data_IF_310580519197
#
_entry.id   IF_310580519197
#
_cell.length_a   1.000
_cell.length_b   1.000
_cell.length_c   1.000
_cell.angle_alpha   90.00
_cell.angle_beta   90.00
_cell.angle_gamma   90.00
#
_symmetry.space_group_name_H-M   'P 1'
#
loop_
_entity.id
_entity.type
_entity.pdbx_description
1 polymer ?
#
# COMPACT_ATOMS: atom_id res chain seq x y z
N UNK A 1 2.05 3.91 -37.37
CA UNK A 1 1.31 4.65 -36.11
C UNK A 1 3.04 5.25 -35.77
N UNK A 2 3.60 6.65 -35.88
CA UNK A 2 4.63 7.14 -35.14
C UNK A 2 4.37 7.19 -33.49
N UNK A 3 5.33 7.00 -32.86
CA UNK A 3 5.36 6.65 -31.32
C UNK A 3 6.61 8.36 -31.04
N UNK A 4 6.14 8.72 -30.74
CA UNK A 4 7.55 9.80 -29.86
C UNK A 4 7.71 9.70 -28.75
N UNK A 5 8.76 9.09 -28.25
CA UNK A 5 9.26 9.07 -27.05
C UNK A 5 9.65 10.36 -26.56
N UNK A 6 9.09 11.05 -25.60
CA UNK A 6 9.82 12.01 -24.85
C UNK A 6 10.49 11.91 -23.45
N UNK A 7 11.88 11.87 -23.60
CA UNK A 7 12.43 12.05 -22.09
C UNK A 7 11.79 12.98 -21.80
N UNK A 8 11.34 13.34 -20.23
CA UNK A 8 10.94 14.95 -19.45
C UNK A 8 11.96 14.84 -18.34
N UNK A 9 13.14 15.79 -18.11
CA UNK A 9 13.58 15.94 -17.16
C UNK A 9 13.34 16.78 -16.33
N UNK A 10 13.01 16.64 -15.13
CA UNK A 10 12.12 17.55 -14.02
C UNK A 10 13.82 17.70 -12.77
N UNK A 11 14.24 18.88 -13.16
CA UNK A 11 15.56 19.23 -12.66
C UNK A 11 14.68 19.86 -11.52
N UNK A 12 14.70 19.71 -10.50
CA UNK A 12 14.65 20.34 -8.96
C UNK A 12 15.90 20.55 -8.50
N UNK A 13 16.25 22.15 -8.02
CA UNK A 13 17.89 21.94 -7.58
C UNK A 13 17.83 21.42 -5.91
N UNK A 14 18.07 20.74 -5.97
CA UNK A 14 18.70 20.04 -4.59
C UNK A 14 18.56 18.21 -4.36
N UNK A 15 17.98 17.63 -5.45
CA UNK A 15 17.72 16.07 -4.79
C UNK A 15 18.20 15.51 -6.15
N UNK A 16 18.81 14.04 -6.61
CA UNK A 16 18.78 13.24 -7.68
C UNK A 16 17.15 13.15 -8.77
N UNK A 17 17.61 13.90 -9.76
CA UNK A 17 16.62 13.80 -10.66
C UNK A 17 15.76 12.85 -10.78
N UNK A 18 14.27 13.10 -10.34
CA UNK A 18 13.48 11.56 -10.88
C UNK A 18 13.56 11.88 -12.61
N UNK A 19 13.71 10.93 -12.87
CA UNK A 19 13.49 10.39 -14.56
C UNK A 19 12.60 9.78 -15.18
N UNK A 20 11.51 11.11 -16.28
CA UNK A 20 9.96 10.56 -16.27
C UNK A 20 10.19 10.06 -17.66
N UNK A 21 9.57 9.14 -18.13
CA UNK A 21 9.88 8.80 -19.49
C UNK A 21 8.17 8.91 -20.29
N UNK A 22 7.69 9.76 -20.92
CA UNK A 22 6.62 9.52 -21.45
C UNK A 22 6.58 9.06 -22.78
N UNK A 23 5.26 8.45 -23.22
CA UNK A 23 4.87 7.78 -24.94
C UNK A 23 3.87 8.71 -25.03
N UNK A 24 4.13 9.95 -25.80
CA UNK A 24 3.19 10.61 -26.66
C UNK A 24 2.50 9.69 -27.78
N UNK A 25 0.97 8.98 -28.01
CA UNK A 25 0.81 8.38 -28.81
C UNK A 25 -0.35 8.92 -29.44
N UNK A 26 0.25 9.46 -30.81
CA UNK A 26 -1.23 9.90 -32.00
C UNK A 26 -2.34 9.40 -31.93
N UNK A 27 -3.66 9.84 -31.91
CA UNK A 27 -4.47 8.83 -32.26
C UNK A 27 -4.66 9.02 -34.15
N UNK A 28 -5.31 7.90 -34.20
CA UNK A 28 -5.17 7.46 -36.09
C UNK A 28 -5.87 8.58 -36.34
N UNK A 29 -5.81 9.91 -37.64
CA UNK A 29 -6.44 10.42 -37.86
C UNK A 29 -6.27 11.47 -38.89
N UNK A 30 -4.91 11.37 -39.10
CA UNK A 30 -3.62 13.22 -39.63
C UNK A 30 -4.61 13.67 -40.61
N UNK A 31 -4.44 14.73 -40.71
CA UNK A 31 -4.82 16.07 -41.55
C UNK A 31 -3.72 16.98 -40.96
N UNK A 32 -3.27 17.53 -42.00
CA UNK A 32 -2.03 18.27 -41.71
C UNK A 32 -2.32 19.74 -41.31
N UNK A 33 -3.39 20.16 -40.34
CA UNK A 33 -3.41 21.47 -39.70
C UNK A 33 -3.02 21.13 -38.30
N UNK A 34 -1.87 20.88 -38.32
CA UNK A 34 -1.90 21.29 -36.85
C UNK A 34 -1.97 20.16 -35.82
N UNK A 35 -0.93 20.40 -34.71
CA UNK A 35 -1.31 19.37 -32.93
C UNK A 35 -1.88 20.33 -32.31
N UNK A 36 -3.41 19.63 -31.77
CA UNK A 36 -4.53 20.08 -31.03
C UNK A 36 -3.87 19.28 -29.52
N UNK A 37 -4.20 19.71 -28.59
CA UNK A 37 -3.89 19.60 -27.28
C UNK A 37 -4.51 18.31 -26.76
N UNK A 38 -5.77 17.79 -27.42
CA UNK A 38 -6.66 16.86 -26.97
C UNK A 38 -5.98 15.47 -28.22
N UNK A 39 -5.34 15.91 -29.23
CA UNK A 39 -4.29 14.81 -30.17
C UNK A 39 -3.47 14.07 -29.67
N UNK A 40 -3.39 14.54 -28.30
CA UNK A 40 -1.94 13.88 -27.21
C UNK A 40 -2.68 13.39 -26.13
N UNK A 41 -2.28 11.68 -26.42
CA UNK A 41 -2.59 11.19 -25.33
C UNK A 41 -0.91 11.00 -24.73
N UNK A 42 -0.87 11.64 -23.48
CA UNK A 42 0.18 11.28 -22.53
C UNK A 42 0.55 9.84 -22.08
N UNK A 43 1.09 9.16 -22.17
CA UNK A 43 1.07 8.10 -20.69
C UNK A 43 2.44 7.73 -20.61
N UNK A 44 2.34 7.91 -19.09
CA UNK A 44 4.07 7.51 -18.42
C UNK A 44 4.29 6.32 -18.54
N UNK A 45 5.32 5.68 -19.33
CA UNK A 45 5.84 4.50 -19.69
C UNK A 45 6.40 4.02 -18.28
N UNK A 46 7.37 5.12 -17.92
CA UNK A 46 8.50 4.44 -16.60
C UNK A 46 8.55 5.85 -15.85
N UNK A 47 8.93 5.52 -14.37
CA UNK A 47 9.40 6.52 -13.49
C UNK A 47 10.34 5.98 -13.14
N UNK A 48 11.89 6.36 -13.43
CA UNK A 48 13.02 5.74 -12.94
C UNK A 48 13.48 6.75 -11.53
N UNK A 49 13.96 5.48 -10.48
CA UNK A 49 14.45 6.36 -9.13
C UNK A 49 13.08 5.83 -8.12
N UNK A 50 12.99 6.47 -6.71
CA UNK A 50 12.41 6.76 -5.78
C UNK A 50 11.62 7.82 -5.88
N UNK A 51 10.13 7.49 -5.90
CA UNK A 51 8.83 8.78 -6.10
C UNK A 51 9.63 9.73 -4.88
N UNK A 52 9.25 10.75 -5.25
CA UNK A 52 9.41 12.28 -4.42
C UNK A 52 8.21 12.31 -3.15
N UNK A 53 8.48 12.30 -2.18
CA UNK A 53 7.83 12.49 -1.28
C UNK A 53 7.43 10.48 -0.94
N UNK A 54 8.39 9.81 -1.04
CA UNK A 54 8.13 8.53 -0.33
C UNK A 54 8.18 8.21 1.37
N UNK A 55 7.31 7.37 2.02
CA UNK A 55 7.06 7.21 3.46
C UNK A 55 7.18 5.79 4.11
N UNK A 56 6.71 4.92 2.83
CA UNK A 56 6.62 3.79 3.48
C UNK A 56 7.02 2.67 2.66
N UNK A 57 8.38 1.62 3.33
CA UNK A 57 8.49 0.15 2.22
C UNK A 57 7.83 -0.90 2.95
N UNK A 58 7.64 -1.96 1.96
CA UNK A 58 7.28 -3.29 2.18
C UNK A 58 8.08 -4.24 1.76
N UNK A 59 7.98 -5.37 1.82
CA UNK A 59 9.14 -6.33 0.76
C UNK A 59 8.18 -7.52 1.03
N UNK A 60 8.00 -8.92 -0.09
CA UNK A 60 8.03 -9.97 -0.57
C UNK A 60 9.50 -10.68 -0.74
N UNK A 61 10.20 -10.89 0.58
CA UNK A 61 11.18 -11.71 0.11
C UNK A 61 11.18 -13.06 -0.49
N UNK A 62 9.97 -13.00 -0.92
CA UNK A 62 9.98 -15.20 -1.60
C UNK A 62 9.68 -14.20 -2.54
N UNK A 63 8.69 -13.61 -3.14
CA UNK A 63 8.93 -13.02 -4.68
C UNK A 63 9.98 -11.89 -4.81
N UNK A 64 10.41 -10.90 -4.10
CA UNK A 64 11.62 -10.11 -4.16
C UNK A 64 10.54 -9.13 -5.12
N UNK A 65 9.79 -8.65 -4.18
CA UNK A 65 9.29 -7.10 -4.46
C UNK A 65 9.10 -6.68 -3.42
N UNK A 66 9.47 -5.47 -3.82
CA UNK A 66 9.36 -4.12 -2.61
C UNK A 66 8.48 -3.04 -2.79
N UNK A 67 7.42 -2.72 -2.44
CA UNK A 67 6.76 -1.57 -2.72
C UNK A 67 6.41 -0.31 -1.67
N UNK A 68 6.74 0.89 -2.25
CA UNK A 68 7.16 2.19 -1.53
C UNK A 68 6.06 3.07 -1.98
N UNK A 69 5.57 3.48 -0.38
CA UNK A 69 4.38 4.29 -0.63
C UNK A 69 4.68 5.75 -0.83
N UNK A 70 3.84 6.51 -1.16
CA UNK A 70 4.07 8.27 -1.00
C UNK A 70 3.36 9.46 -0.68
N UNK A 71 3.88 10.05 -0.09
CA UNK A 71 2.66 11.23 0.52
C UNK A 71 1.39 11.44 -0.14
N UNK A 72 1.41 11.61 -1.29
CA UNK A 72 -0.08 11.74 -2.21
C UNK A 72 -0.83 10.50 -2.88
N UNK A 73 -0.39 8.98 -1.82
CA UNK A 73 -1.30 7.79 -2.15
C UNK A 73 -1.05 7.18 -2.91
N UNK A 74 -0.07 7.53 -3.48
CA UNK A 74 0.35 6.24 -4.64
C UNK A 74 1.51 5.16 -4.16
N UNK A 75 1.43 4.57 -4.54
CA UNK A 75 2.07 3.01 -4.20
C UNK A 75 3.04 2.65 -5.60
N UNK A 76 4.52 2.42 -5.42
CA UNK A 76 5.42 2.07 -6.35
C UNK A 76 5.88 0.89 -6.29
N UNK A 77 5.57 -0.34 -7.06
CA UNK A 77 6.13 -1.63 -6.86
C UNK A 77 7.67 -1.91 -7.46
N UNK A 78 8.28 -2.09 -7.10
CA UNK A 78 9.58 -2.85 -7.46
C UNK A 78 9.96 -4.32 -7.67
N UNK A 79 9.78 -4.70 -8.73
CA UNK A 79 9.99 -6.45 -8.78
C UNK A 79 11.33 -7.23 -9.54
N UNK A 80 11.32 -8.29 -9.48
CA UNK A 80 12.32 -8.94 -10.54
C UNK A 80 12.73 -8.22 -11.66
N UNK A 81 14.05 -8.52 -12.33
CA UNK A 81 13.96 -7.61 -13.82
C UNK A 81 13.59 -6.36 -14.64
N UNK A 82 13.72 -5.49 -13.22
CA UNK A 82 13.54 -3.96 -13.61
C UNK A 82 12.33 -3.82 -13.72
N UNK A 83 11.30 -5.15 -13.58
CA UNK A 83 9.73 -4.31 -13.27
C UNK A 83 9.54 -3.40 -12.51
N UNK A 84 8.34 -2.97 -12.57
CA UNK A 84 7.77 -1.67 -12.33
C UNK A 84 5.83 -1.56 -12.35
N UNK A 85 5.68 -1.36 -11.45
CA UNK A 85 3.97 -1.06 -11.29
C UNK A 85 3.63 0.17 -10.58
N UNK A 86 2.51 1.31 -10.63
CA UNK A 86 2.34 2.18 -10.03
C UNK A 86 1.18 1.60 -9.73
N UNK A 87 0.50 1.16 -8.29
CA UNK A 87 -0.83 1.30 -7.67
C UNK A 87 -1.03 2.61 -7.32
N UNK A 88 -2.63 3.47 -7.03
CA UNK A 88 -2.93 4.45 -6.98
C UNK A 88 -4.28 4.42 -6.20
N UNK A 89 -4.10 4.89 -4.98
CA UNK A 89 -5.26 4.87 -4.23
C UNK A 89 -6.69 5.66 -4.26
N UNK A 90 -7.98 5.20 -4.09
CA UNK A 90 -8.66 6.05 -4.84
C UNK A 90 -9.15 7.49 -4.15
N UNK A 91 -8.40 7.68 -2.73
CA UNK A 91 -8.55 8.99 -1.96
C UNK A 91 -7.43 9.79 -1.83
N UNK A 92 -6.10 9.05 -2.76
CA UNK A 92 -4.89 9.88 -2.75
C UNK A 92 -4.60 10.39 -1.49
N UNK A 93 -4.22 9.59 -0.34
CA UNK A 93 -4.42 10.38 0.79
C UNK A 93 -3.27 9.08 1.38
N UNK A 94 -1.89 9.52 2.17
CA UNK A 94 -0.70 8.74 2.63
C UNK A 94 -1.24 7.57 3.55
N UNK A 95 -0.03 6.42 2.92
CA UNK A 95 0.24 5.34 3.73
C UNK A 95 0.12 5.22 5.20
N UNK A 96 -0.48 4.95 6.30
CA UNK A 96 -0.09 4.39 7.41
C UNK A 96 0.51 3.27 7.99
N UNK A 97 0.28 2.35 7.22
CA UNK A 97 0.73 1.09 7.28
C UNK A 97 0.80 0.25 5.85
N UNK A 98 2.15 -0.19 5.85
CA UNK A 98 2.24 -1.19 4.28
C UNK A 98 2.51 -2.40 4.62
N UNK A 99 2.34 -3.64 4.20
CA UNK A 99 2.73 -4.78 4.31
C UNK A 99 2.43 -5.80 3.17
N UNK A 100 3.11 -6.84 2.97
CA UNK A 100 2.87 -7.81 1.96
C UNK A 100 2.20 -9.16 3.09
N UNK A 101 0.94 -9.80 2.10
CA UNK A 101 0.71 -10.93 2.66
C UNK A 101 2.05 -11.90 2.19
N UNK A 102 3.16 -12.25 2.64
CA UNK A 102 4.04 -13.86 2.22
C UNK A 102 3.94 -14.24 1.30
N UNK A 103 4.42 -14.18 0.44
CA UNK A 103 4.38 -14.93 -1.11
C UNK A 103 2.74 -15.27 -1.59
N UNK A 104 1.94 -14.02 -1.16
CA UNK A 104 0.51 -14.14 -1.76
C UNK A 104 0.04 -13.50 -2.82
N UNK A 105 0.89 -12.38 -3.21
CA UNK A 105 0.82 -11.81 -4.32
C UNK A 105 0.00 -10.68 -3.82
N UNK A 106 0.10 -10.43 -2.73
CA UNK A 106 -1.01 -9.57 -1.90
C UNK A 106 -0.47 -8.51 -1.15
N UNK A 107 -0.77 -7.32 -1.19
CA UNK A 107 -0.24 -5.98 -0.43
C UNK A 107 -1.50 -5.37 0.24
N UNK A 108 -1.11 -5.50 1.44
CA UNK A 108 -2.48 -4.33 2.62
C UNK A 108 -1.86 -3.21 2.36
N UNK A 109 -2.56 -2.07 2.11
CA UNK A 109 -2.27 -0.89 2.32
C UNK A 109 -3.12 -0.38 3.94
N UNK A 110 -3.21 0.13 4.67
CA UNK A 110 -3.63 1.12 5.84
C UNK A 110 -3.54 2.47 5.60
N UNK A 111 -4.65 3.28 5.21
CA UNK A 111 -4.38 4.50 4.70
C UNK A 111 -4.67 5.49 6.09
N UNK A 112 -4.24 6.93 5.46
CA UNK A 112 -4.70 7.97 7.05
C UNK A 112 -5.64 8.14 7.38
N UNK A 113 -6.91 7.89 6.69
CA UNK A 113 -8.26 7.74 6.76
C UNK A 113 -9.03 6.52 7.63
N UNK A 114 -7.70 5.21 7.95
CA UNK A 114 -8.27 4.49 8.46
C UNK A 114 -9.11 3.06 7.82
N UNK A 115 -8.60 3.23 6.49
CA UNK A 115 -9.25 2.00 5.61
C UNK A 115 -7.84 1.19 4.89
N UNK A 116 -9.09 -0.06 4.79
CA UNK A 116 -7.84 -0.52 4.30
C UNK A 116 -7.84 -1.79 3.10
N UNK A 117 -6.66 -0.99 2.17
CA UNK A 117 -6.78 -1.47 1.02
C UNK A 117 -6.17 -2.76 0.68
N UNK A 118 -6.71 -3.58 -0.01
CA UNK A 118 -6.03 -5.01 -0.62
C UNK A 118 -5.82 -4.70 -1.91
N UNK A 119 -4.49 -4.84 -2.16
CA UNK A 119 -4.47 -5.12 -3.84
C UNK A 119 -4.07 -6.24 -3.98
N UNK A 120 -4.42 -6.63 -5.01
CA UNK A 120 -3.79 -7.54 -5.79
C UNK A 120 -2.82 -7.25 -6.58
N UNK A 121 -1.40 -7.88 -6.76
CA UNK A 121 0.36 -7.18 -7.05
C UNK A 121 0.11 -7.88 -8.38
N UNK A 122 -0.27 -9.20 -8.95
CA UNK A 122 -0.37 -9.80 -10.22
C UNK A 122 -1.26 -9.16 -11.23
N UNK A 123 -2.52 -8.46 -10.44
CA UNK A 123 -3.28 -7.71 -11.32
C UNK A 123 -3.76 -6.75 -11.62
N UNK A 124 -2.61 -6.15 -10.66
CA UNK A 124 -2.32 -4.90 -10.41
C UNK A 124 -3.82 -3.71 -10.19
N UNK A 125 -4.42 -4.60 -9.03
CA UNK A 125 -5.98 -4.42 -8.91
C UNK A 125 -5.90 -3.84 -7.36
N UNK A 126 -7.28 -3.14 -7.27
CA UNK A 126 -7.92 -3.18 -5.92
C UNK A 126 -8.97 -3.49 -5.63
N UNK A 127 -8.23 -5.03 -4.68
CA UNK A 127 -9.14 -6.24 -4.80
C UNK A 127 -10.19 -5.87 -3.92
N UNK A 128 -10.16 -4.88 -2.89
CA UNK A 128 -11.26 -4.58 -1.81
C UNK A 128 -10.82 -3.59 -0.81
N UNK A 129 -11.81 -2.63 -0.27
CA UNK A 129 -11.35 -1.79 0.91
C UNK A 129 -12.50 -2.14 2.00
N UNK A 130 -11.66 -2.29 3.03
CA UNK A 130 -12.18 -2.23 4.29
C UNK A 130 -12.47 -1.56 5.14
N UNK A 131 -13.54 -0.12 5.53
CA UNK A 131 -13.43 0.83 6.17
C UNK A 131 -12.98 0.75 7.61
N UNK A 132 -12.69 1.16 8.36
CA UNK A 132 -12.38 0.57 10.11
C UNK A 132 -12.91 2.21 11.05
N UNK A 133 -14.01 1.50 11.50
CA UNK A 133 -14.63 2.59 12.51
C UNK A 133 -13.58 3.41 13.73
N UNK A 134 -13.13 2.98 14.30
CA UNK A 134 -11.91 4.01 15.11
C UNK A 134 -10.41 3.65 14.44
N UNK A 135 -9.35 4.93 15.30
CA UNK A 135 -8.10 5.19 15.04
C UNK A 135 -7.52 3.96 14.41
N UNK A 136 -7.11 3.23 13.61
CA UNK A 136 -5.86 1.84 13.85
C UNK A 136 -4.35 2.82 14.14
N UNK A 137 -3.81 2.60 15.12
CA UNK A 137 -3.29 2.71 15.80
C UNK A 137 -1.62 2.07 15.42
N UNK A 138 -2.08 0.35 15.52
CA UNK A 138 -0.95 -0.54 15.07
C UNK A 138 -2.00 -1.56 14.28
N UNK A 139 -0.96 -2.12 13.48
CA UNK A 139 -1.32 -3.05 12.33
C UNK A 139 0.23 -4.15 12.05
N UNK A 140 -0.41 -5.56 11.92
CA UNK A 140 0.76 -6.53 11.95
C UNK A 140 0.10 -7.70 11.17
N UNK A 141 0.28 -8.63 10.00
CA UNK A 141 -0.01 -9.48 9.52
C UNK A 141 0.54 -10.66 10.22
N UNK A 142 0.14 -11.50 10.24
CA UNK A 142 0.42 -12.97 11.03
C UNK A 142 1.54 -13.49 10.03
N UNK A 143 2.50 -14.02 10.28
CA UNK A 143 3.31 -14.77 9.45
C UNK A 143 3.18 -16.05 8.87
N UNK A 144 2.88 -16.36 7.58
CA UNK A 144 2.48 -17.51 6.90
C UNK A 144 0.69 -17.83 7.42
N UNK A 145 0.35 -16.56 7.43
CA UNK A 145 -1.01 -16.64 7.38
C UNK A 145 -1.97 -15.81 7.07
N UNK A 146 -2.99 -15.94 6.64
CA UNK A 146 -4.10 -14.52 6.27
C UNK A 146 -4.77 -13.93 7.78
N UNK A 147 -4.33 -13.74 8.76
CA UNK A 147 -4.89 -13.34 9.73
C UNK A 147 -3.71 -12.06 9.86
N UNK A 148 -4.78 -11.00 10.43
CA UNK A 148 -3.94 -9.72 10.89
C UNK A 148 -4.57 -9.30 12.37
N UNK A 149 -3.56 -8.82 12.83
CA UNK A 149 -4.27 -8.08 14.51
C UNK A 149 -4.37 -6.54 13.78
N UNK A 150 -5.03 -5.74 13.79
CA UNK A 150 -5.49 -4.54 13.85
C UNK A 150 -5.43 -3.90 15.44
N UNK A 151 -4.85 -2.87 15.64
CA UNK A 151 -5.01 -2.03 16.94
C UNK A 151 -5.41 -0.76 17.33
N UNK A 152 -6.42 -0.55 17.76
CA UNK A 152 -6.88 0.73 17.81
C UNK A 152 -6.62 1.81 18.90
N UNK A 153 -7.14 2.56 19.08
CA UNK A 153 -6.58 4.25 19.54
C UNK A 153 -7.19 4.21 21.21
N UNK A 154 -7.96 3.22 21.08
CA UNK A 154 -9.20 2.83 22.56
C UNK A 154 -8.22 1.60 23.40
N UNK A 155 -7.31 1.11 22.60
CA UNK A 155 -6.92 -0.01 23.00
C UNK A 155 -7.31 -1.84 22.99
N UNK A 156 -8.32 -2.01 22.22
CA UNK A 156 -8.43 -2.89 21.72
C UNK A 156 -7.57 -3.75 20.51
N UNK A 157 -7.42 -4.94 20.35
CA UNK A 157 -6.75 -5.65 19.95
C UNK A 157 -8.05 -6.52 18.95
N UNK A 158 -8.38 -5.87 17.28
CA UNK A 158 -9.05 -7.01 16.59
C UNK A 158 -8.14 -8.04 15.78
N UNK A 159 -8.79 -8.83 15.68
CA UNK A 159 -8.40 -10.13 14.27
C UNK A 159 -9.28 -9.72 13.46
N UNK A 160 -8.72 -9.58 12.09
CA UNK A 160 -9.44 -9.82 10.74
C UNK A 160 -8.55 -11.15 9.88
N UNK A 161 -9.61 -11.53 9.20
CA UNK A 161 -9.37 -12.62 8.20
C UNK A 161 -9.30 -11.82 6.70
N UNK A 162 -7.96 -12.24 5.75
CA UNK A 162 -8.85 -12.00 4.47
C UNK A 162 -8.62 -12.91 3.89
N UNK A 163 -10.40 -13.53 3.59
CA UNK A 163 -10.84 -14.18 2.86
C UNK A 163 -10.31 -14.62 1.46
N UNK A 164 -9.75 -15.74 1.04
CA UNK A 164 -8.79 -16.00 -0.64
C UNK A 164 -9.84 -15.39 -1.29
N UNK A 165 -11.36 -15.81 -1.46
CA UNK A 165 -12.40 -16.25 -2.58
C UNK A 165 -13.38 -15.76 -1.51
N UNK A 166 -13.74 -14.50 -1.32
CA UNK A 166 -13.81 -13.32 -2.99
C UNK A 166 -12.62 -12.35 -2.58
N UNK A 167 -11.41 -12.55 -1.71
CA UNK A 167 -10.52 -11.34 -1.30
C UNK A 167 -11.00 -10.49 -0.37
N UNK A 168 -11.83 -10.62 0.28
CA UNK A 168 -12.31 -9.67 0.98
C UNK A 168 -11.73 -9.44 2.56
N UNK A 169 -11.55 -8.72 3.62
CA UNK A 169 -11.84 -8.66 5.02
C UNK A 169 -12.91 -9.28 5.73
N UNK A 170 -12.65 -9.58 6.44
CA UNK A 170 -13.71 -9.94 7.42
C UNK A 170 -13.21 -10.48 8.91
N UNK A 171 -14.01 -9.58 9.63
CA UNK A 171 -13.45 -9.28 11.08
C UNK A 171 -13.59 -10.63 11.82
N UNK A 172 -13.20 -11.14 12.47
CA UNK A 172 -13.14 -12.31 13.67
C UNK A 172 -13.77 -12.29 14.83
N UNK A 173 -14.56 -12.57 14.89
CA UNK A 173 -15.06 -13.07 16.58
C UNK A 173 -14.51 -12.17 18.11
N UNK A 174 -12.92 -13.31 17.38
CA UNK A 174 -12.15 -13.00 18.79
C UNK A 174 -12.03 -11.84 18.44
N UNK A 175 -11.67 -10.71 19.81
CA UNK A 175 -11.01 -9.61 20.15
C UNK A 175 -10.35 -9.51 21.50
N UNK A 176 -9.39 -8.96 21.80
CA UNK A 176 -8.71 -8.42 22.88
C UNK A 176 -8.86 -6.97 23.42
N UNK A 177 -10.08 -6.66 24.59
CA UNK A 177 -10.35 -5.65 25.00
C UNK A 177 -9.56 -4.96 25.65
N UNK A 178 -9.29 -4.03 25.52
CA UNK A 178 -8.41 -3.08 26.63
C UNK A 178 -8.66 -3.66 27.72
N UNK A 179 -9.39 -3.93 28.39
CA UNK A 179 -9.76 -4.31 30.24
C UNK A 179 -9.45 -5.68 30.36
N UNK A 180 -8.89 -6.48 29.30
CA UNK A 180 -8.34 -7.98 29.18
C UNK A 180 -6.59 -7.54 29.60
N UNK A 181 -6.38 -6.26 29.14
CA UNK A 181 -4.58 -5.78 29.59
C UNK A 181 -4.48 -5.23 30.76
N UNK A 182 -5.51 -4.14 30.72
CA UNK A 182 -5.69 -3.13 32.36
C UNK A 182 -6.67 -3.29 32.97
N UNK A 183 -7.52 -4.38 33.04
CA UNK A 183 -8.57 -4.92 33.75
C UNK A 183 -9.57 -3.74 34.24
N UNK A 184 -9.57 -3.03 35.00
CA UNK A 184 -10.78 -2.11 35.88
C UNK A 184 -10.49 -0.48 34.90
N UNK A 185 -11.74 -0.63 34.13
CA UNK A 185 -11.62 0.79 33.07
C UNK A 185 -11.31 2.26 33.89
N UNK A 186 -12.02 2.25 34.85
CA UNK A 186 -12.38 3.33 35.82
C UNK A 186 -10.55 3.94 36.76
N UNK A 187 -9.63 3.46 36.41
CA UNK A 187 -8.59 4.09 36.54
C UNK A 187 -7.37 3.95 35.68
N UNK A 188 -7.68 3.29 34.54
CA UNK A 188 -6.59 3.80 33.80
C UNK A 188 -6.77 5.45 32.82
N UNK A 189 -5.73 6.21 33.74
CA UNK A 189 -5.27 7.39 33.44
C UNK A 189 -4.17 7.03 32.18
N UNK A 190 -4.45 7.65 31.17
CA UNK A 190 -3.16 7.11 29.92
C UNK A 190 -3.53 7.46 28.47
N UNK A 191 -2.45 7.41 27.72
CA UNK A 191 -2.84 6.63 26.32
C UNK A 191 -3.12 5.27 26.06
N UNK A 192 -3.94 5.00 25.84
CA UNK A 192 -4.28 3.87 25.48
C UNK A 192 -4.68 2.58 24.65
N UNK A 193 -4.00 3.91 23.19
CA UNK A 193 -3.63 3.28 22.11
C UNK A 193 -2.58 2.31 21.84
N UNK A 194 -3.25 1.13 21.02
CA UNK A 194 -2.08 0.23 20.80
C UNK A 194 -1.34 0.33 20.39
N UNK A 195 0.24 0.20 20.43
CA UNK A 195 1.34 0.86 19.88
C UNK A 195 1.64 0.47 19.08
N UNK A 196 1.64 -1.39 19.46
CA UNK A 196 3.03 -2.45 18.52
C UNK A 196 1.98 -3.68 18.65
N UNK A 197 2.34 -4.80 18.07
CA UNK A 197 2.02 -5.95 18.09
C UNK A 197 3.18 -6.85 17.66
N UNK A 198 3.66 -7.33 18.82
CA UNK A 198 5.17 -7.88 18.56
C UNK A 198 4.79 -9.46 18.07
N UNK A 199 5.50 -10.41 17.70
CA UNK A 199 5.37 -11.69 17.15
C UNK A 199 5.95 -12.40 18.43
N UNK A 200 5.43 -13.69 19.60
CA UNK A 200 6.23 -14.06 20.43
C UNK A 200 7.57 -14.97 19.95
N UNK A 201 8.41 -14.01 21.12
CA UNK A 201 9.82 -14.37 21.03
C UNK A 201 9.73 -16.31 21.32
N UNK A 202 10.54 -16.93 20.35
CA UNK A 202 9.93 -18.45 20.55
C UNK A 202 9.01 -19.11 21.00
N UNK A 203 8.08 -19.56 19.68
CA UNK A 203 7.21 -19.97 19.43
C UNK A 203 8.04 -21.33 18.26
N UNK A 204 9.18 -21.42 18.01
CA UNK A 204 9.72 -22.11 17.01
C UNK A 204 10.05 -23.25 17.48
N UNK A 205 10.54 -23.24 18.78
CA UNK A 205 11.67 -24.40 19.32
C UNK A 205 11.48 -25.72 19.69
N UNK A 206 10.15 -26.08 19.30
CA UNK A 206 9.48 -27.37 19.47
C UNK A 206 8.66 -27.83 18.59
N UNK A 207 8.62 -28.22 17.04
CA UNK A 207 8.06 -29.24 16.26
C UNK A 207 8.88 -30.23 15.79
#
# INVERSE_FOLDING_TARGET
MLSIVVISFQQEHTTPSNLQLLKLVLQPGWNSDGLKPDDINTRLLFHYGIPLGSMLLACDTIQQIFAVSTRDGRIKLFGKDNTQALLESPDAVPSKFLQFIENQGILLNINAINCIEVWDIDRKLLSHVHDFEEEITCFTVMQHTFYMFVGDSIGNILVLKLDQEPCIIVKMQYRIPLSASHGNASKVAGDNSVMHILPQPTAESKR
#
